data_IF_063399329223
#
_entry.id   IF_063399329223
#
_cell.length_a   1.000
_cell.length_b   1.000
_cell.length_c   1.000
_cell.angle_alpha   90.00
_cell.angle_beta   90.00
_cell.angle_gamma   90.00
#
_symmetry.space_group_name_H-M   'P 1'
#
loop_
_entity.id
_entity.type
_entity.pdbx_description
1 polymer ?
#
# COMPACT_ATOMS: atom_id res chain seq x y z
N UNK A 1 12.66 36.99 4.76
CA UNK A 1 11.45 36.12 3.63
C UNK A 1 10.36 36.91 3.42
N UNK A 2 9.71 37.10 1.90
CA UNK A 2 8.87 37.74 1.91
C UNK A 2 7.84 37.06 1.64
N UNK A 3 6.83 37.50 2.21
CA UNK A 3 5.10 36.58 2.46
C UNK A 3 4.17 38.05 1.71
N UNK A 4 3.35 36.77 0.96
CA UNK A 4 2.18 37.85 0.58
C UNK A 4 1.56 39.01 1.29
N UNK A 5 1.95 38.77 2.95
CA UNK A 5 1.67 39.74 3.85
C UNK A 5 3.10 40.71 4.31
N UNK A 6 3.62 40.63 3.58
CA UNK A 6 5.46 41.42 4.19
C UNK A 6 6.32 40.81 4.47
N UNK A 7 7.19 42.16 4.77
CA UNK A 7 8.40 41.21 4.86
C UNK A 7 8.76 40.52 6.79
N UNK A 8 8.89 39.04 6.66
CA UNK A 8 9.28 38.45 7.75
C UNK A 8 10.43 38.54 7.71
N UNK A 9 11.09 38.84 9.51
CA UNK A 9 12.31 38.85 9.59
C UNK A 9 12.35 37.65 10.44
N UNK A 10 12.68 36.76 10.33
CA UNK A 10 12.79 35.50 11.46
C UNK A 10 14.05 35.21 12.14
N UNK A 11 14.28 35.90 13.57
CA UNK A 11 15.10 35.77 14.09
C UNK A 11 15.17 34.01 14.94
N UNK A 12 16.22 33.58 14.57
CA UNK A 12 16.43 31.93 15.22
C UNK A 12 17.33 32.37 16.75
N UNK A 13 15.86 31.91 17.86
CA UNK A 13 16.23 32.32 18.98
C UNK A 13 17.12 31.14 19.84
N UNK A 14 17.13 29.90 19.21
CA UNK A 14 17.40 28.83 19.70
C UNK A 14 17.56 27.81 18.88
N UNK A 15 18.57 26.82 18.27
CA UNK A 15 18.97 25.51 17.40
C UNK A 15 19.23 24.96 18.57
N UNK A 16 18.04 24.16 18.61
CA UNK A 16 18.25 22.45 18.89
C UNK A 16 19.12 21.54 17.95
N UNK A 17 20.32 21.05 18.15
CA UNK A 17 20.86 20.24 17.49
C UNK A 17 20.31 18.99 17.42
N UNK A 18 19.90 18.59 15.80
CA UNK A 18 19.48 17.32 15.52
C UNK A 18 20.40 16.03 16.25
N UNK A 19 19.98 15.51 17.16
CA UNK A 19 20.72 14.70 18.10
C UNK A 19 19.87 13.30 18.48
N UNK A 20 19.91 12.21 18.61
CA UNK A 20 19.65 11.20 18.62
C UNK A 20 18.88 11.25 20.38
N UNK A 21 17.86 12.01 20.10
CA UNK A 21 17.23 11.89 22.38
C UNK A 21 18.10 10.94 22.95
N UNK A 22 19.09 11.10 24.36
CA UNK A 22 19.13 10.47 25.29
C UNK A 22 18.17 9.12 25.45
N UNK A 23 18.60 7.97 25.51
CA UNK A 23 17.86 6.47 25.73
C UNK A 23 17.16 6.46 26.67
N UNK A 24 17.22 7.88 27.76
CA UNK A 24 16.39 7.97 29.19
C UNK A 24 15.17 8.45 28.45
N UNK A 25 15.53 9.19 28.05
CA UNK A 25 13.85 10.00 27.14
C UNK A 25 13.12 9.45 26.33
N UNK A 26 13.69 8.72 25.71
CA UNK A 26 12.51 7.72 24.85
C UNK A 26 12.74 6.12 24.77
N UNK A 27 13.03 5.78 26.40
CA UNK A 27 12.73 4.46 27.04
C UNK A 27 11.99 3.79 26.50
N UNK A 28 11.03 4.51 27.07
CA UNK A 28 9.19 4.30 26.59
C UNK A 28 9.00 3.61 25.47
N UNK A 29 9.11 4.69 24.54
CA UNK A 29 8.63 4.77 22.71
C UNK A 29 9.68 3.56 22.34
N UNK A 30 11.02 3.80 22.27
CA UNK A 30 11.93 2.55 22.35
C UNK A 30 11.49 0.87 22.84
N UNK A 31 11.05 1.13 24.00
CA UNK A 31 10.84 -0.54 24.59
C UNK A 31 9.31 -0.88 24.02
N UNK A 32 8.45 0.40 23.61
CA UNK A 32 7.55 -0.13 22.55
C UNK A 32 7.79 -0.69 21.64
N UNK A 33 8.30 0.13 20.76
CA UNK A 33 8.83 -0.45 19.40
C UNK A 33 9.41 -1.43 19.37
N UNK A 34 10.27 -1.76 20.59
CA UNK A 34 10.92 -3.52 20.60
C UNK A 34 10.19 -4.44 20.71
N UNK A 35 9.17 -4.10 21.72
CA UNK A 35 7.84 -4.53 22.05
C UNK A 35 7.09 -4.95 20.83
N UNK A 36 6.77 -4.14 20.15
CA UNK A 36 5.71 -4.49 18.99
C UNK A 36 6.83 -5.02 17.55
N UNK A 37 8.02 -4.70 17.52
CA UNK A 37 9.01 -5.36 16.34
C UNK A 37 9.19 -6.75 16.94
N UNK A 38 8.94 -7.26 18.16
CA UNK A 38 8.98 -8.37 18.56
C UNK A 38 7.80 -9.46 18.30
N UNK A 39 6.65 -8.69 18.70
CA UNK A 39 5.02 -9.52 18.56
C UNK A 39 5.03 -9.58 16.83
N UNK A 40 5.71 -8.58 16.10
CA UNK A 40 5.10 -8.63 14.66
C UNK A 40 6.52 -9.97 13.93
N UNK A 41 7.41 -10.17 14.22
CA UNK A 41 8.11 -11.45 14.54
C UNK A 41 7.38 -12.41 14.25
N UNK A 42 6.99 -12.60 15.75
CA UNK A 42 6.57 -13.76 16.49
C UNK A 42 5.01 -14.56 14.97
N UNK A 43 4.21 -13.42 15.33
CA UNK A 43 3.29 -12.90 14.32
C UNK A 43 3.80 -13.84 13.11
N UNK A 44 4.51 -12.97 12.21
CA UNK A 44 5.02 -13.36 10.98
C UNK A 44 5.35 -14.77 11.06
N UNK A 45 6.29 -15.28 11.80
CA UNK A 45 6.28 -16.68 12.43
C UNK A 45 5.51 -18.17 12.16
N UNK A 46 4.99 -17.56 12.76
CA UNK A 46 3.29 -18.30 13.15
C UNK A 46 2.27 -18.02 11.83
N UNK A 47 2.09 -17.14 11.27
CA UNK A 47 1.51 -17.24 9.90
C UNK A 47 2.46 -17.76 8.79
N UNK A 48 3.72 -17.93 8.85
CA UNK A 48 4.68 -18.81 7.95
C UNK A 48 4.31 -19.92 7.83
N UNK A 49 4.51 -20.45 9.68
CA UNK A 49 4.03 -21.82 9.39
C UNK A 49 2.75 -22.28 9.40
N UNK A 50 1.59 -21.71 9.58
CA UNK A 50 0.56 -21.82 9.49
C UNK A 50 0.08 -22.16 8.11
N UNK A 51 1.09 -20.69 6.47
CA UNK A 51 0.86 -21.39 5.52
C UNK A 51 1.85 -22.66 4.99
N UNK A 52 2.88 -22.78 5.43
CA UNK A 52 3.46 -24.21 5.08
C UNK A 52 2.69 -25.59 5.58
N UNK A 53 2.02 -25.41 6.84
CA UNK A 53 1.36 -26.76 6.83
C UNK A 53 0.11 -26.62 5.90
N UNK A 54 -0.63 -25.24 5.54
CA UNK A 54 -1.91 -25.34 4.29
C UNK A 54 -1.41 -25.42 3.20
N UNK A 55 0.11 -25.41 2.68
CA UNK A 55 0.47 -25.66 1.34
C UNK A 55 0.63 -27.35 0.93
N UNK A 56 1.13 -27.80 2.65
CA UNK A 56 1.01 -29.33 2.74
C UNK A 56 -0.03 -29.94 2.91
N UNK A 57 -1.61 -29.86 2.53
CA UNK A 57 -2.62 -30.00 2.35
C UNK A 57 -3.60 -29.56 3.80
N UNK A 58 -2.76 -29.33 4.38
CA UNK A 58 -3.78 -29.12 5.77
C UNK A 58 -5.00 -28.35 5.31
N UNK A 59 -5.47 -28.29 6.09
CA UNK A 59 -7.13 -27.97 5.95
C UNK A 59 -7.35 -26.32 7.01
N UNK A 60 -7.06 -24.98 6.38
CA UNK A 60 -7.00 -24.06 7.07
C UNK A 60 -7.54 -23.46 8.46
N UNK A 61 -8.99 -23.43 7.76
CA UNK A 61 -10.11 -23.75 9.28
C UNK A 61 -9.65 -24.78 10.20
N UNK A 62 -8.92 -25.88 10.17
CA UNK A 62 -8.93 -27.00 11.18
C UNK A 62 -7.58 -26.43 11.90
N UNK A 63 -6.41 -26.00 11.29
CA UNK A 63 -5.24 -25.40 11.79
C UNK A 63 -5.21 -23.98 12.26
N UNK A 64 -6.35 -23.15 11.50
CA UNK A 64 -6.64 -21.75 12.82
C UNK A 64 -7.29 -22.33 14.47
N UNK A 65 -8.18 -23.03 13.99
CA UNK A 65 -9.22 -23.68 15.09
C UNK A 65 -8.05 -24.30 16.00
N UNK A 66 -7.11 -24.87 15.97
CA UNK A 66 -6.00 -25.09 16.51
C UNK A 66 -5.16 -24.15 17.21
N UNK A 67 -4.56 -23.14 16.91
CA UNK A 67 -3.80 -22.16 16.85
C UNK A 67 -4.69 -21.35 17.77
N UNK A 68 -6.01 -20.97 17.99
CA UNK A 68 -6.77 -20.65 18.62
C UNK A 68 -7.33 -19.53 17.47
N UNK A 69 -7.22 -19.52 16.54
CA UNK A 69 -7.29 -18.39 15.05
C UNK A 69 -8.52 -18.30 14.92
N UNK A 70 -9.15 -17.45 13.94
CA UNK A 70 -10.49 -16.78 13.53
C UNK A 70 -10.05 -17.63 11.88
N UNK A 71 -11.12 -18.45 11.70
CA UNK A 71 -11.39 -18.67 10.33
C UNK A 71 -12.42 -18.43 10.17
N UNK A 72 -12.36 -17.98 8.47
CA UNK A 72 -13.43 -17.71 7.69
C UNK A 72 -13.26 -17.86 6.13
N UNK A 73 -14.73 -18.10 5.62
CA UNK A 73 -14.67 -17.88 4.28
C UNK A 73 -15.47 -16.73 3.68
N UNK A 74 -14.82 -16.43 2.67
CA UNK A 74 -15.39 -15.08 1.39
C UNK A 74 -16.27 -15.59 0.10
N UNK A 75 -17.27 -15.03 -0.10
CA UNK A 75 -18.08 -15.57 -1.05
C UNK A 75 -16.82 -14.40 -2.31
N UNK A 76 -17.71 -15.09 -3.51
CA UNK A 76 -16.48 -14.44 -4.43
C UNK A 76 -16.79 -12.94 -4.92
N UNK A 77 -15.61 -12.74 -4.79
CA UNK A 77 -15.37 -10.75 -4.56
C UNK A 77 -14.27 -10.34 -5.69
N UNK A 78 -14.86 -9.64 -6.02
CA UNK A 78 -14.02 -8.82 -7.29
C UNK A 78 -13.05 -7.63 -6.37
N UNK A 79 -11.82 -6.79 -7.54
CA UNK A 79 -11.70 -5.45 -7.07
C UNK A 79 -12.78 -4.60 -6.80
N UNK A 80 -13.99 -4.23 -7.09
CA UNK A 80 -14.77 -3.60 -7.19
C UNK A 80 -15.84 -3.59 -6.15
N UNK A 81 -15.99 -4.78 -5.93
CA UNK A 81 -16.89 -5.22 -4.64
C UNK A 81 -15.61 -6.17 -3.74
N UNK A 82 -14.75 -5.80 -2.84
CA UNK A 82 -14.30 -6.37 -1.80
C UNK A 82 -14.94 -6.81 -0.88
N UNK A 83 -14.70 -7.83 0.02
CA UNK A 83 -15.73 -8.53 1.01
C UNK A 83 -15.21 -7.88 2.39
N UNK A 84 -16.27 -7.89 2.88
CA UNK A 84 -16.06 -7.43 4.51
C UNK A 84 -15.50 -7.40 5.79
N UNK A 85 -15.55 -9.23 5.20
CA UNK A 85 -14.46 -9.92 6.48
C UNK A 85 -12.99 -9.95 5.85
N UNK A 86 -12.31 -9.28 5.11
CA UNK A 86 -11.11 -9.79 4.77
C UNK A 86 -10.79 -7.85 4.05
N UNK A 87 -9.21 -7.55 4.96
CA UNK A 87 -8.92 -6.08 5.14
C UNK A 87 -8.11 -6.30 3.29
N UNK A 88 -7.93 -5.11 2.83
CA UNK A 88 -8.25 -5.17 1.59
C UNK A 88 -6.72 -5.07 0.76
N UNK A 89 -5.61 -5.58 2.02
CA UNK A 89 -4.34 -5.71 1.42
C UNK A 89 -4.54 -7.63 1.05
N UNK A 90 -5.33 -8.26 2.07
CA UNK A 90 -5.29 -9.54 2.05
C UNK A 90 -6.51 -9.83 1.00
N UNK A 91 -7.38 -9.10 0.70
CA UNK A 91 -7.89 -8.97 -0.25
C UNK A 91 -7.32 -9.29 -1.83
N UNK A 92 -6.57 -8.38 -1.91
CA UNK A 92 -5.91 -8.41 -2.81
C UNK A 92 -4.80 -9.59 -3.05
N UNK A 93 -3.91 -9.69 -2.00
CA UNK A 93 -2.97 -10.91 -2.03
C UNK A 93 -4.20 -12.59 -3.06
N UNK A 94 -5.17 -12.54 -1.92
CA UNK A 94 -6.24 -13.53 -2.09
C UNK A 94 -6.55 -13.81 -4.39
N UNK A 95 -6.78 -12.42 -4.39
CA UNK A 95 -6.72 -12.16 -5.79
C UNK A 95 -5.59 -12.26 -7.04
N UNK A 96 -4.69 -12.25 -6.75
CA UNK A 96 -3.18 -12.94 -6.97
C UNK A 96 -2.76 -14.08 -6.97
N UNK A 97 -3.25 -14.89 -5.58
CA UNK A 97 -3.05 -16.24 -5.77
C UNK A 97 -3.90 -17.01 -6.48
N UNK A 98 -3.25 -18.33 -7.21
CA UNK A 98 -3.80 -18.88 -8.32
C UNK A 98 -5.19 -20.08 -7.10
N UNK A 99 -5.91 -20.20 -8.28
CA UNK A 99 -6.91 -21.04 -7.29
C UNK A 99 -6.44 -22.48 -6.80
N UNK A 100 -6.80 -23.00 -5.51
CA UNK A 100 -6.35 -23.90 -5.12
C UNK A 100 -5.19 -23.83 -4.25
N UNK A 101 -3.99 -23.07 -4.33
CA UNK A 101 -3.03 -22.16 -3.85
C UNK A 101 -3.20 -21.19 -2.79
N UNK A 102 -2.29 -21.58 -1.64
CA UNK A 102 -2.13 -20.68 -0.53
C UNK A 102 -1.13 -19.80 -0.51
N UNK A 103 -1.72 -18.30 -0.32
CA UNK A 103 -0.67 -17.53 -0.49
C UNK A 103 0.25 -16.95 0.59
N UNK A 104 0.77 -15.94 0.39
CA UNK A 104 1.95 -15.81 1.25
C UNK A 104 1.57 -14.82 2.66
N UNK A 105 1.77 -15.00 4.20
CA UNK A 105 0.92 -13.50 4.78
C UNK A 105 1.05 -12.60 4.42
N UNK A 106 0.22 -11.72 4.71
CA UNK A 106 0.00 -10.41 4.28
C UNK A 106 0.13 -9.45 5.91
N UNK A 107 0.85 -8.86 6.00
CA UNK A 107 0.92 -8.09 7.23
C UNK A 107 0.00 -6.80 6.66
N UNK A 108 -1.52 -6.87 8.00
CA UNK A 108 -2.25 -5.48 7.62
C UNK A 108 -1.69 -5.23 9.07
N UNK A 109 -2.82 -3.72 9.36
CA UNK A 109 -2.68 -3.16 10.50
C UNK A 109 -3.18 -3.54 11.43
N UNK A 110 -4.10 -4.77 11.45
CA UNK A 110 -4.73 -5.42 12.57
C UNK A 110 -3.69 -6.82 12.88
N UNK A 111 -3.42 -7.76 12.07
CA UNK A 111 -2.49 -8.77 12.02
C UNK A 111 -2.27 -9.02 10.61
N UNK A 112 -1.42 -10.55 10.85
CA UNK A 112 -0.96 -10.91 9.55
C UNK A 112 -1.99 -12.52 9.05
N UNK A 113 -2.36 -12.13 7.92
CA UNK A 113 -3.48 -13.22 7.34
C UNK A 113 -3.26 -14.51 6.12
N UNK A 114 -3.63 -15.16 6.26
CA UNK A 114 -2.87 -15.71 5.26
C UNK A 114 -4.26 -16.65 4.68
N UNK A 115 -4.17 -16.75 3.29
CA UNK A 115 -5.22 -16.98 2.86
C UNK A 115 -5.05 -18.21 1.35
N UNK A 116 -6.07 -19.17 1.61
CA UNK A 116 -6.16 -19.73 0.59
C UNK A 116 -7.36 -19.83 -0.41
N UNK A 117 -7.04 -19.66 -1.74
CA UNK A 117 -7.87 -19.10 -2.89
C UNK A 117 -8.56 -20.08 -3.38
N UNK A 118 -9.90 -20.63 -3.25
CA UNK A 118 -10.45 -21.90 -3.53
C UNK A 118 -10.98 -22.09 -4.27
N UNK A 119 -11.59 -20.70 -5.51
CA UNK A 119 -11.98 -20.81 -6.59
C UNK A 119 -11.50 -19.53 -7.20
N UNK A 120 -11.41 -19.38 -8.81
CA UNK A 120 -11.09 -18.09 -9.20
C UNK A 120 -11.59 -18.17 -10.42
N UNK A 121 -12.50 -17.08 -10.60
CA UNK A 121 -13.65 -16.84 -12.10
C UNK A 121 -12.74 -16.32 -13.21
N UNK A 122 -12.15 -16.60 -14.36
CA UNK A 122 -11.49 -15.61 -14.92
C UNK A 122 -12.41 -14.76 -16.07
N UNK A 123 -11.86 -13.19 -16.06
CA UNK A 123 -13.06 -12.57 -17.08
C UNK A 123 -13.02 -12.90 -17.98
N UNK A 124 -14.53 -12.89 -18.80
CA UNK A 124 -14.84 -13.53 -20.05
C UNK A 124 -14.00 -13.04 -21.05
N UNK A 125 -13.40 -13.42 -21.98
CA UNK A 125 -12.55 -12.76 -23.19
C UNK A 125 -13.68 -12.38 -24.19
N UNK A 126 -15.20 -12.51 -24.08
CA UNK A 126 -16.06 -12.21 -24.63
C UNK A 126 -16.36 -10.55 -24.95
N UNK A 127 -16.44 -10.53 -22.96
CA UNK A 127 -16.35 -9.13 -22.39
C UNK A 127 -15.46 -8.49 -22.58
N UNK A 128 -14.19 -8.84 -22.37
CA UNK A 128 -13.08 -8.05 -22.86
C UNK A 128 -13.02 -7.89 -24.43
N UNK A 129 -13.23 -8.33 -25.60
CA UNK A 129 -13.51 -8.13 -26.69
C UNK A 129 -14.40 -6.92 -26.95
N UNK A 130 -15.66 -6.79 -25.95
CA UNK A 130 -16.05 -5.89 -26.38
C UNK A 130 -16.01 -4.06 -26.11
N UNK A 131 -15.06 -4.47 -25.02
CA UNK A 131 -14.69 -3.24 -24.06
C UNK A 131 -12.96 -2.98 -25.07
N UNK A 132 -12.47 -3.53 -25.94
CA UNK A 132 -11.39 -4.16 -26.50
C UNK A 132 -10.85 -2.73 -26.61
N UNK A 133 -11.86 -1.79 -27.67
CA UNK A 133 -11.43 -0.39 -28.46
C UNK A 133 -11.12 1.10 -27.56
N UNK A 134 -12.33 0.48 -26.62
CA UNK A 134 -12.61 1.83 -25.59
C UNK A 134 -11.28 1.40 -24.29
N UNK A 135 -11.32 0.50 -24.07
CA UNK A 135 -10.21 0.36 -23.03
C UNK A 135 -8.63 0.52 -23.74
N UNK A 136 -8.33 0.34 -24.89
CA UNK A 136 -7.54 0.59 -25.78
C UNK A 136 -7.20 1.85 -26.01
N UNK A 137 -8.17 2.84 -26.67
CA UNK A 137 -8.68 4.26 -25.99
C UNK A 137 -7.69 4.56 -25.25
N UNK A 138 -8.33 4.45 -23.96
CA UNK A 138 -8.03 4.99 -22.47
C UNK A 138 -6.48 4.82 -22.25
N UNK A 139 -6.17 3.41 -22.64
CA UNK A 139 -4.88 3.47 -22.56
C UNK A 139 -3.96 4.05 -23.07
N UNK A 140 -3.91 4.16 -24.10
CA UNK A 140 -3.46 5.26 -25.36
C UNK A 140 -3.08 6.72 -24.62
N UNK A 141 -4.63 6.89 -24.35
CA UNK A 141 -4.66 8.60 -23.87
C UNK A 141 -3.61 8.87 -22.76
N UNK A 142 -3.86 7.64 -21.68
CA UNK A 142 -2.99 7.16 -20.20
C UNK A 142 -1.66 7.68 -20.61
N UNK A 143 -1.18 7.07 -21.72
CA UNK A 143 0.49 6.95 -21.98
C UNK A 143 0.80 8.10 -22.41
N UNK A 144 0.21 8.45 -23.51
CA UNK A 144 0.04 9.75 -24.24
C UNK A 144 0.24 11.04 -23.13
N UNK A 145 -0.44 11.48 -22.25
CA UNK A 145 -0.27 12.47 -20.99
C UNK A 145 0.67 11.92 -20.20
N UNK A 146 1.53 10.32 -19.51
CA UNK A 146 2.26 10.24 -18.94
C UNK A 146 3.54 10.37 -19.54
N UNK A 147 3.31 10.16 -20.91
CA UNK A 147 4.49 10.84 -21.74
C UNK A 147 4.89 12.39 -22.03
N UNK A 148 4.01 12.91 -22.26
CA UNK A 148 3.80 14.33 -21.92
C UNK A 148 4.32 15.45 -20.95
N UNK A 149 3.69 14.65 -19.79
CA UNK A 149 4.16 15.01 -18.73
C UNK A 149 5.50 15.03 -18.43
N UNK A 150 6.21 13.79 -18.36
CA UNK A 150 7.76 13.23 -18.33
C UNK A 150 8.34 14.10 -19.07
N UNK A 151 8.00 14.56 -20.28
CA UNK A 151 8.80 15.30 -21.51
C UNK A 151 8.42 16.90 -20.93
N UNK A 152 7.91 17.02 -20.90
CA UNK A 152 7.50 18.78 -20.11
C UNK A 152 8.49 19.15 -18.61
N UNK A 153 8.51 18.12 -18.25
CA UNK A 153 9.32 18.35 -16.47
C UNK A 153 10.42 18.27 -17.26
N UNK A 154 11.36 17.12 -17.98
CA UNK A 154 12.46 17.25 -18.47
C UNK A 154 13.02 18.80 -19.54
N UNK A 155 11.73 19.13 -20.05
CA UNK A 155 12.28 20.39 -20.76
C UNK A 155 12.04 21.79 -19.74
N UNK A 156 11.35 21.62 -18.97
CA UNK A 156 11.28 22.71 -18.26
C UNK A 156 13.00 22.81 -16.97
N UNK A 157 13.44 21.36 -16.89
CA UNK A 157 14.77 21.52 -16.53
C UNK A 157 15.71 21.92 -16.74
N UNK A 158 15.68 21.60 -18.06
CA UNK A 158 16.82 22.16 -19.35
C UNK A 158 16.72 23.44 -20.08
N UNK A 159 15.50 24.31 -19.62
CA UNK A 159 15.36 25.26 -20.25
C UNK A 159 15.54 26.57 -18.75
N UNK A 160 16.20 27.81 -19.65
CA UNK A 160 16.66 28.89 -18.47
C UNK A 160 15.03 29.77 -19.14
N UNK A 161 14.62 29.14 -17.64
CA UNK A 161 13.24 29.90 -18.02
C UNK A 161 13.41 31.40 -16.89
N UNK A 162 13.60 32.45 -17.28
CA UNK A 162 13.45 33.67 -17.20
C UNK A 162 11.56 34.19 -16.68
N UNK A 163 11.20 34.57 -15.29
CA UNK A 163 10.27 35.38 -15.69
C UNK A 163 10.11 36.49 -14.96
N UNK A 164 10.09 37.19 -16.69
CA UNK A 164 10.05 38.90 -16.63
C UNK A 164 8.39 38.87 -16.50
N UNK A 165 8.11 39.28 -15.57
CA UNK A 165 6.49 40.05 -15.42
C UNK A 165 6.11 39.59 -14.06
N UNK A 166 5.94 40.74 -13.27
CA UNK A 166 5.26 40.65 -12.03
C UNK A 166 3.65 40.27 -12.07
N UNK A 167 3.27 39.38 -11.51
CA UNK A 167 1.56 38.58 -11.78
C UNK A 167 0.92 40.51 -11.66
N UNK A 168 0.17 41.12 -11.99
CA UNK A 168 -0.80 41.96 -11.74
C UNK A 168 -2.21 41.34 -10.50
N UNK A 169 -2.29 41.90 -9.14
CA UNK A 169 -2.72 41.41 -8.39
C UNK A 169 -4.49 42.07 -9.08
N UNK A 170 -5.40 41.21 -9.66
CA UNK A 170 -6.74 41.83 -9.70
C UNK A 170 -6.95 41.86 -8.20
N UNK A 171 -7.76 42.76 -8.16
CA UNK A 171 -8.26 43.39 -7.16
C UNK A 171 -9.89 42.52 -6.49
#
# INVERSE_FOLDING_TARGET
MKTPAGLVILKVLERQPAGVPPLADVKDEVGNAVKRKKAEAVALARARALAADARSGGDLPALAKREGDQAGATALFSREEPPDRLPAEAAQAALRTPAGQVGDPVKTPLAYYVVKTLERVAPDPMELAKDRQQVSRQLLETKRNDAWQRWVMATREKAKIELTGRPAASG
#
